data_IF_165903790523
#
_entry.id   IF_165903790523
#
_cell.length_a   1.000
_cell.length_b   1.000
_cell.length_c   1.000
_cell.angle_alpha   90.00
_cell.angle_beta   90.00
_cell.angle_gamma   90.00
#
_symmetry.space_group_name_H-M   'P 1'
#
loop_
_entity.id
_entity.type
_entity.pdbx_description
1 polymer ?
#
# COMPACT_ATOMS: atom_id res chain seq x y z
N UNK A 1 -8.64 -13.27 -27.63
CA UNK A 1 -9.37 -13.98 -26.68
C UNK A 1 -7.84 -14.24 -25.60
N UNK A 2 -7.40 -13.30 -24.80
CA UNK A 2 -6.01 -12.93 -24.20
C UNK A 2 -5.98 -14.67 -23.24
N UNK A 3 -5.27 -15.30 -22.96
CA UNK A 3 -5.26 -16.46 -22.00
C UNK A 3 -4.91 -15.52 -20.40
N UNK A 4 -5.64 -15.97 -19.85
CA UNK A 4 -5.41 -15.68 -18.35
C UNK A 4 -4.31 -16.07 -18.07
N UNK A 5 -3.46 -15.71 -17.26
CA UNK A 5 -1.92 -16.43 -17.13
C UNK A 5 -2.07 -17.61 -16.25
N UNK A 6 -1.37 -18.53 -16.66
CA UNK A 6 -1.55 -20.22 -16.00
C UNK A 6 -0.86 -19.76 -14.56
N UNK A 7 -2.29 -20.22 -13.79
CA UNK A 7 -2.34 -19.98 -12.10
C UNK A 7 -0.89 -20.16 -11.68
N UNK A 8 -0.40 -19.53 -10.78
CA UNK A 8 0.13 -20.06 -9.66
C UNK A 8 -0.49 -21.10 -8.59
N UNK A 9 -1.47 -21.84 -8.93
CA UNK A 9 -2.30 -22.44 -7.71
C UNK A 9 -1.60 -22.96 -6.97
N UNK A 10 -0.28 -23.72 -7.41
CA UNK A 10 0.27 -24.61 -6.51
C UNK A 10 0.92 -23.58 -5.68
N UNK A 11 1.68 -22.79 -5.74
CA UNK A 11 2.69 -21.67 -5.30
C UNK A 11 2.05 -20.98 -4.10
N UNK A 12 1.09 -20.69 -3.53
CA UNK A 12 0.71 -20.16 -2.61
C UNK A 12 0.37 -21.44 -1.73
N UNK A 13 -0.49 -22.70 -1.65
CA UNK A 13 -0.56 -23.44 -0.46
C UNK A 13 1.00 -24.13 -0.54
N UNK A 14 1.63 -24.15 -1.23
CA UNK A 14 3.01 -25.10 -0.87
C UNK A 14 3.61 -23.83 -0.24
N UNK A 15 3.95 -22.95 -0.21
CA UNK A 15 4.25 -21.56 0.39
C UNK A 15 4.22 -21.48 1.90
N UNK A 16 2.76 -20.96 1.86
CA UNK A 16 1.97 -21.20 3.49
C UNK A 16 2.51 -22.34 3.85
N UNK A 17 2.20 -23.80 3.30
CA UNK A 17 2.62 -25.25 4.09
C UNK A 17 4.51 -25.02 4.57
N UNK A 18 5.03 -24.21 3.37
CA UNK A 18 6.58 -24.34 3.83
C UNK A 18 6.91 -23.18 5.26
N UNK A 19 5.75 -22.49 4.93
CA UNK A 19 5.76 -21.43 6.02
C UNK A 19 5.94 -21.80 7.63
N UNK A 20 5.11 -22.92 7.73
CA UNK A 20 4.97 -23.66 9.15
C UNK A 20 5.57 -24.71 9.29
N UNK A 21 6.63 -25.49 8.63
CA UNK A 21 7.35 -26.25 8.92
C UNK A 21 8.27 -26.06 9.83
N UNK A 22 8.73 -26.70 10.29
CA UNK A 22 9.58 -26.70 11.95
C UNK A 22 11.25 -26.32 11.22
N UNK A 23 11.60 -26.21 10.18
CA UNK A 23 12.92 -26.13 9.86
C UNK A 23 13.20 -24.46 10.13
N UNK A 24 14.36 -24.48 10.66
CA UNK A 24 15.07 -22.96 10.49
C UNK A 24 15.39 -22.44 9.10
N UNK A 25 14.48 -21.49 9.47
CA UNK A 25 14.48 -20.13 7.92
C UNK A 25 15.88 -20.03 7.93
N UNK A 26 16.88 -20.26 6.40
CA UNK A 26 18.02 -19.69 6.18
C UNK A 26 17.53 -18.03 5.76
N UNK A 27 18.40 -17.19 6.83
CA UNK A 27 18.44 -15.87 6.57
C UNK A 27 19.61 -15.62 5.43
N UNK A 28 18.97 -14.56 5.12
CA UNK A 28 19.85 -13.61 4.31
C UNK A 28 20.70 -12.92 4.58
N UNK A 29 21.80 -11.95 4.37
CA UNK A 29 22.47 -10.91 4.17
C UNK A 29 21.31 -9.60 4.52
N UNK A 30 21.76 -8.77 5.26
CA UNK A 30 20.57 -6.92 5.39
C UNK A 30 20.51 -6.90 3.88
N UNK A 31 19.47 -6.82 3.45
CA UNK A 31 18.43 -6.49 1.72
C UNK A 31 18.08 -4.74 2.82
N UNK A 32 18.94 -3.50 1.91
CA UNK A 32 18.14 -2.22 2.28
C UNK A 32 16.81 -2.33 1.24
N UNK A 33 15.98 -1.47 2.17
CA UNK A 33 14.74 -0.90 1.21
C UNK A 33 15.70 -0.27 -0.40
N UNK A 34 14.41 -1.02 -0.99
CA UNK A 34 15.09 -0.58 -2.58
C UNK A 34 14.33 0.86 -2.61
N UNK A 35 14.90 2.01 -3.00
CA UNK A 35 13.95 3.00 -3.30
C UNK A 35 12.86 2.94 -4.01
N UNK A 36 12.29 3.81 -3.81
CA UNK A 36 10.42 3.85 -4.67
C UNK A 36 11.42 4.29 -6.29
N UNK A 37 10.74 3.34 -7.04
CA UNK A 37 11.08 3.64 -8.85
C UNK A 37 10.48 5.00 -9.54
N UNK A 38 9.81 5.62 -8.33
CA UNK A 38 9.11 6.63 -9.14
C UNK A 38 10.04 7.94 -9.31
N UNK A 39 10.50 7.97 -10.33
CA UNK A 39 11.42 9.36 -10.80
C UNK A 39 10.32 10.57 -11.29
N UNK A 40 10.87 11.79 -11.24
CA UNK A 40 9.82 13.11 -11.20
C UNK A 40 9.55 13.96 -10.42
N UNK A 41 8.90 15.01 -10.89
CA UNK A 41 8.31 15.76 -9.61
C UNK A 41 7.46 15.32 -8.99
N UNK A 42 7.86 15.45 -7.42
CA UNK A 42 6.53 15.13 -6.54
C UNK A 42 5.46 16.01 -6.05
N UNK A 43 4.40 15.54 -5.74
CA UNK A 43 3.08 16.71 -5.36
C UNK A 43 3.04 16.79 -3.83
N UNK A 44 3.21 17.57 -3.07
CA UNK A 44 2.78 17.58 -1.84
C UNK A 44 1.12 17.17 -1.59
N UNK A 45 0.88 16.64 -0.70
CA UNK A 45 -0.58 16.32 -0.11
C UNK A 45 -0.95 17.45 0.40
N UNK A 46 -1.43 18.27 -0.20
CA UNK A 46 -1.55 19.90 0.82
C UNK A 46 -3.10 19.33 1.43
N UNK A 47 -3.27 19.47 2.58
CA UNK A 47 -4.67 19.84 3.37
C UNK A 47 -5.42 21.08 2.58
N UNK A 48 -6.23 20.55 1.89
CA UNK A 48 -7.21 21.04 1.17
C UNK A 48 -8.07 21.75 2.21
N UNK A 49 -7.99 22.66 3.12
CA UNK A 49 -9.27 22.90 4.24
C UNK A 49 -10.68 22.41 3.09
N UNK A 50 -11.26 21.84 4.06
CA UNK A 50 -12.48 21.00 4.16
C UNK A 50 -13.86 22.17 3.78
N UNK A 51 -13.82 23.14 2.70
CA UNK A 51 -14.52 23.85 2.30
C UNK A 51 -15.47 23.22 1.89
N UNK A 52 -16.45 22.90 2.86
CA UNK A 52 -18.08 22.50 2.46
C UNK A 52 -18.23 21.19 1.51
N UNK A 53 -17.76 20.11 1.31
CA UNK A 53 -18.10 18.84 0.45
C UNK A 53 -17.56 18.02 1.20
N UNK A 54 -18.41 16.44 0.82
CA UNK A 54 -17.80 15.53 1.15
C UNK A 54 -16.19 14.30 0.75
N UNK A 55 -15.37 15.59 0.75
CA UNK A 55 -14.26 15.11 -0.03
C UNK A 55 -13.67 14.20 0.73
N UNK A 56 -12.99 13.34 0.26
CA UNK A 56 -11.82 11.87 0.43
C UNK A 56 -10.48 12.91 1.63
N UNK A 57 -10.51 12.82 2.51
CA UNK A 57 -9.20 13.54 2.95
C UNK A 57 -7.81 12.87 3.15
N UNK A 58 -7.23 12.45 1.73
CA UNK A 58 -6.14 11.65 1.42
C UNK A 58 -4.85 11.90 2.08
N UNK A 59 -4.47 13.62 2.79
CA UNK A 59 -3.41 13.85 3.48
C UNK A 59 -3.42 12.84 4.99
N UNK A 60 -4.72 13.05 5.41
CA UNK A 60 -5.20 12.41 6.74
C UNK A 60 -4.73 11.27 6.69
N UNK A 61 -5.38 10.81 5.39
CA UNK A 61 -5.65 8.96 5.33
C UNK A 61 -4.13 8.60 5.64
N UNK A 62 -3.57 9.07 4.50
CA UNK A 62 -2.35 8.57 4.37
C UNK A 62 -1.11 8.83 5.53
N UNK A 63 -1.24 9.82 5.87
CA UNK A 63 -0.72 10.00 7.12
C UNK A 63 -0.87 9.48 8.41
N UNK A 64 -1.78 9.08 8.64
CA UNK A 64 -2.36 8.05 10.02
C UNK A 64 -2.19 7.14 9.87
N UNK A 65 -2.01 6.34 8.43
CA UNK A 65 -2.43 4.69 7.71
C UNK A 65 -0.27 4.08 7.49
N UNK A 66 0.35 5.23 6.75
CA UNK A 66 1.18 4.75 5.72
C UNK A 66 2.44 5.51 6.19
N UNK A 67 2.57 6.55 6.21
CA UNK A 67 3.46 7.95 6.56
C UNK A 67 4.93 7.44 7.93
N UNK A 68 5.90 7.60 7.21
CA UNK A 68 6.69 8.11 7.92
C UNK A 68 6.86 9.07 8.94
N UNK A 69 6.83 9.21 10.13
CA UNK A 69 6.70 10.02 11.06
C UNK A 69 7.41 10.96 10.96
N UNK A 70 7.05 11.95 11.05
CA UNK A 70 8.25 13.31 10.59
C UNK A 70 9.27 13.45 11.95
N UNK A 71 11.02 13.27 11.72
CA UNK A 71 12.45 13.53 12.34
C UNK A 71 12.63 12.26 12.72
N UNK A 72 11.74 10.98 12.05
CA UNK A 72 11.99 9.67 12.25
C UNK A 72 12.75 9.04 11.11
N UNK A 73 13.95 7.89 11.51
CA UNK A 73 14.16 7.26 10.23
C UNK A 73 13.34 6.46 9.86
N UNK A 74 12.58 6.32 9.79
CA UNK A 74 11.62 5.17 8.73
C UNK A 74 11.45 3.62 9.36
N UNK A 75 11.96 3.29 10.57
CA UNK A 75 12.24 2.34 11.18
C UNK A 75 10.73 2.25 11.62
N UNK A 76 9.52 2.61 12.39
CA UNK A 76 8.52 2.96 13.05
C UNK A 76 7.24 3.60 11.79
N UNK A 77 6.14 3.26 11.63
CA UNK A 77 5.72 3.86 11.09
C UNK A 77 4.00 3.30 11.40
N UNK A 78 2.63 4.14 11.35
CA UNK A 78 1.93 3.64 12.19
C UNK A 78 1.29 2.36 11.78
N UNK A 79 1.86 1.69 10.68
CA UNK A 79 1.33 0.09 10.52
C UNK A 79 2.01 -0.34 11.03
N UNK A 80 1.82 -1.54 11.76
CA UNK A 80 2.16 -2.98 12.39
C UNK A 80 3.81 -3.56 10.40
N UNK A 81 4.45 -3.68 11.17
CA UNK A 81 4.94 -4.58 10.16
C UNK A 81 6.44 -5.78 10.42
N UNK A 82 6.29 -6.69 10.13
CA UNK A 82 7.16 -7.82 10.43
C UNK A 82 8.83 -7.31 10.33
N UNK A 83 9.13 -7.21 11.36
CA UNK A 83 10.86 -6.89 11.08
C UNK A 83 11.26 -5.13 11.25
N UNK A 84 9.98 -4.69 10.96
CA UNK A 84 10.34 -2.86 10.16
C UNK A 84 10.63 -2.91 8.95
N UNK A 85 10.18 -3.92 8.09
CA UNK A 85 9.98 -4.05 6.78
C UNK A 85 9.54 -3.35 5.49
N UNK A 86 8.65 -2.89 6.37
CA UNK A 86 7.24 -2.21 5.36
C UNK A 86 7.36 -2.79 3.85
N UNK A 87 7.31 -3.82 3.85
CA UNK A 87 6.89 -4.59 2.10
C UNK A 87 6.19 -3.87 1.72
N UNK A 88 4.43 -3.34 1.51
CA UNK A 88 3.57 -2.54 1.38
C UNK A 88 3.85 -1.22 0.82
N UNK A 89 3.50 -1.00 -0.31
CA UNK A 89 3.68 0.34 -1.47
C UNK A 89 2.31 0.74 -1.65
N UNK A 90 1.39 1.61 -1.83
CA UNK A 90 0.79 2.28 -2.26
C UNK A 90 0.37 3.04 -3.28
N UNK A 91 -0.42 2.70 -4.13
CA UNK A 91 -0.88 3.71 -5.16
C UNK A 91 -2.13 4.19 -5.30
N UNK A 92 -2.73 5.12 -5.86
CA UNK A 92 -3.50 5.74 -5.78
C UNK A 92 -4.26 5.53 -6.88
N UNK A 93 -5.61 5.45 -7.58
CA UNK A 93 -6.48 5.70 -8.48
C UNK A 93 -7.17 7.28 -7.72
N UNK A 94 -7.56 8.03 -8.64
CA UNK A 94 -8.15 9.52 -8.16
C UNK A 94 -9.15 9.79 -9.43
N UNK A 95 -10.43 9.89 -8.33
CA UNK A 95 -11.31 10.35 -9.92
C UNK A 95 -11.85 11.73 -8.32
N UNK A 96 -13.04 12.30 -9.42
CA UNK A 96 -13.59 13.49 -8.49
C UNK A 96 -13.81 13.54 -7.24
N UNK A 97 -13.85 14.69 -5.85
CA UNK A 97 -14.19 14.08 -4.79
C UNK A 97 -13.10 14.10 -4.36
N UNK A 98 -11.55 14.35 -4.31
CA UNK A 98 -10.40 14.01 -3.39
C UNK A 98 -9.47 15.19 -3.14
N UNK A 99 -9.05 15.72 -2.52
CA UNK A 99 -8.06 16.52 -2.52
C UNK A 99 -7.06 16.35 -3.27
N UNK A 100 -6.99 15.74 -4.05
CA UNK A 100 -5.92 16.04 -5.32
C UNK A 100 -6.54 15.74 -6.42
N UNK A 101 -6.48 16.14 -7.37
CA UNK A 101 -6.66 15.79 -8.95
C UNK A 101 -7.15 14.95 -9.49
N UNK A 102 -8.37 13.65 -10.22
CA UNK A 102 -8.40 13.33 -10.93
C UNK A 102 -7.02 12.43 -11.62
N UNK A 103 -6.41 11.47 -10.99
CA UNK A 103 -4.93 10.96 -11.90
C UNK A 103 -4.79 9.41 -10.96
N UNK A 104 -3.56 8.64 -11.52
CA UNK A 104 -2.82 7.82 -11.26
C UNK A 104 -1.65 8.30 -10.18
N UNK A 105 -1.42 7.56 -9.03
CA UNK A 105 -0.26 8.24 -8.17
C UNK A 105 0.45 6.89 -7.91
N UNK A 106 1.60 7.22 -7.41
CA UNK A 106 2.32 6.26 -6.35
C UNK A 106 2.59 6.97 -5.06
N UNK A 107 2.59 6.73 -3.92
CA UNK A 107 2.63 7.19 -2.66
C UNK A 107 3.53 6.96 -2.20
N UNK A 108 4.77 7.93 -1.51
CA UNK A 108 5.94 8.06 -1.26
C UNK A 108 5.63 7.95 0.21
N UNK A 109 5.79 7.35 1.54
CA UNK A 109 5.28 7.54 2.73
C UNK A 109 6.94 8.23 2.89
N UNK A 110 7.75 7.93 2.85
CA UNK A 110 9.02 8.78 3.31
C UNK A 110 9.09 10.38 3.41
N UNK A 111 9.05 10.67 2.31
CA UNK A 111 8.68 12.26 1.78
C UNK A 111 7.25 12.80 2.41
N UNK A 112 6.12 11.97 2.20
CA UNK A 112 4.70 12.19 2.34
C UNK A 112 4.28 12.71 1.04
N UNK A 113 4.75 12.38 -0.25
CA UNK A 113 4.43 13.06 -1.19
C UNK A 113 3.80 11.92 -2.46
N UNK A 114 2.89 12.09 -3.31
CA UNK A 114 2.48 11.66 -4.51
C UNK A 114 3.03 11.67 -5.74
N UNK A 115 3.86 10.76 -6.21
CA UNK A 115 4.36 10.70 -8.07
C UNK A 115 3.21 10.55 -9.05
N UNK A 116 2.89 11.67 -9.70
CA UNK A 116 1.66 11.49 -11.00
C UNK A 116 2.53 10.14 -11.88
N UNK A 117 1.39 9.57 -12.17
CA UNK A 117 2.18 8.17 -12.95
C UNK A 117 0.88 8.33 -14.61
N UNK A 118 -0.01 9.04 -14.31
CA UNK A 118 -0.44 9.17 -15.83
C UNK A 118 -2.45 9.58 -15.02
N UNK A 119 -3.11 9.55 -16.41
CA UNK A 119 -4.45 10.28 -15.84
C UNK A 119 -5.63 9.03 -15.54
N UNK A 120 -6.26 9.43 -14.91
CA UNK A 120 -7.26 8.75 -14.41
C UNK A 120 -8.23 8.00 -15.50
N UNK A 121 -8.74 6.77 -16.00
CA UNK A 121 -9.42 6.49 -17.00
C UNK A 121 -11.06 7.34 -16.77
N UNK A 122 -11.13 7.54 -18.04
CA UNK A 122 -12.33 8.60 -18.32
C UNK A 122 -13.88 8.02 -17.21
N UNK A 123 -13.96 7.20 -17.15
CA UNK A 123 -14.64 6.47 -16.12
C UNK A 123 -14.18 5.91 -14.68
N UNK A 124 -13.09 6.26 -14.06
CA UNK A 124 -13.06 6.64 -12.70
C UNK A 124 -13.74 7.13 -11.68
N UNK A 125 -14.22 6.39 -10.93
CA UNK A 125 -15.25 6.49 -10.01
C UNK A 125 -15.07 7.88 -9.12
N UNK A 126 -15.84 8.65 -8.36
CA UNK A 126 -16.16 9.49 -7.38
C UNK A 126 -15.18 9.15 -6.25
N UNK A 127 -13.93 9.69 -5.65
CA UNK A 127 -13.33 9.17 -4.51
C UNK A 127 -11.89 8.66 -5.04
N UNK A 128 -10.98 7.54 -4.11
CA UNK A 128 -10.02 7.05 -4.21
C UNK A 128 -10.47 5.97 -4.06
N UNK A 129 -9.08 4.93 -5.00
CA UNK A 129 -9.01 3.87 -4.43
C UNK A 129 -7.93 3.32 -5.02
N UNK A 130 -7.08 2.79 -3.52
CA UNK A 130 -5.69 2.66 -2.94
C UNK A 130 -5.75 1.33 -3.41
N UNK A 131 -4.49 1.00 -4.16
CA UNK A 131 -4.09 -0.38 -4.53
C UNK A 131 -2.75 -0.90 -3.96
N UNK A 132 -2.75 -1.36 -3.01
CA UNK A 132 -1.83 -2.08 -2.07
C UNK A 132 -1.05 -3.23 -2.53
N UNK A 133 0.34 -3.05 -3.16
CA UNK A 133 1.27 -3.49 -3.77
C UNK A 133 2.49 -4.57 -2.69
N UNK A 134 2.93 -5.98 -2.60
CA UNK A 134 3.80 -6.12 -1.71
C UNK A 134 5.07 -6.06 -2.29
N UNK A 135 6.31 -5.80 -1.87
CA UNK A 135 7.44 -6.13 -2.25
C UNK A 135 8.20 -7.50 -1.53
N UNK A 136 8.23 -8.61 -1.82
CA UNK A 136 8.59 -9.63 -0.77
C UNK A 136 9.97 -9.89 -0.80
N UNK A 137 10.59 -8.94 -1.16
CA UNK A 137 12.44 -9.32 -1.41
C UNK A 137 13.46 -9.19 0.18
N UNK A 138 12.83 -8.41 0.83
CA UNK A 138 13.67 -7.84 2.09
C UNK A 138 12.98 -9.42 3.32
N UNK A 139 11.72 -9.14 2.68
CA UNK A 139 10.81 -9.85 3.91
C UNK A 139 11.47 -11.49 3.76
N UNK A 140 11.59 -12.03 2.47
CA UNK A 140 12.63 -13.21 2.37
C UNK A 140 13.77 -13.02 2.83
N UNK A 141 14.22 -12.24 2.43
CA UNK A 141 15.98 -11.95 2.58
C UNK A 141 16.15 -11.85 4.10
N UNK A 142 15.15 -11.44 4.99
CA UNK A 142 15.29 -11.88 6.42
C UNK A 142 14.44 -12.51 7.17
N UNK A 143 13.38 -13.41 6.72
CA UNK A 143 12.63 -14.46 7.08
C UNK A 143 12.79 -15.83 6.48
N UNK A 144 13.26 -16.17 5.35
CA UNK A 144 13.05 -17.49 4.51
C UNK A 144 11.80 -17.61 3.96
N UNK A 145 11.73 -19.12 4.08
CA UNK A 145 10.25 -19.52 4.04
C UNK A 145 8.98 -18.94 4.65
N UNK A 146 9.30 -18.53 5.84
CA UNK A 146 7.90 -17.90 7.08
C UNK A 146 7.66 -16.38 6.58
N UNK A 147 8.20 -16.00 5.18
CA UNK A 147 7.39 -14.43 4.92
C UNK A 147 6.14 -14.33 4.09
N UNK A 148 5.90 -15.49 4.20
CA UNK A 148 4.29 -15.47 3.07
C UNK A 148 3.56 -14.81 4.02
N UNK A 149 3.31 -15.65 4.90
CA UNK A 149 2.13 -15.07 5.89
C UNK A 149 2.73 -13.76 6.48
N UNK A 150 3.54 -13.43 6.82
CA UNK A 150 4.03 -11.96 7.10
C UNK A 150 3.87 -10.98 6.40
N UNK A 151 3.87 -11.27 4.76
CA UNK A 151 3.14 -10.40 3.73
C UNK A 151 2.05 -10.14 4.15
N UNK A 152 1.27 -11.38 3.93
CA UNK A 152 -0.26 -10.89 4.41
C UNK A 152 -0.61 -10.28 5.07
N UNK A 153 0.12 -10.43 6.76
CA UNK A 153 -0.25 -9.72 7.66
C UNK A 153 -0.17 -8.25 8.13
N UNK A 154 1.63 -7.97 6.86
CA UNK A 154 1.34 -6.48 6.39
C UNK A 154 0.51 -6.21 5.54
N UNK A 155 0.07 -6.38 4.89
CA UNK A 155 -0.90 -6.21 3.86
C UNK A 155 -2.53 -5.75 4.61
N UNK A 156 -2.52 -6.94 5.25
CA UNK A 156 -3.90 -6.72 5.56
C UNK A 156 -4.06 -5.41 7.00
N UNK A 157 -2.88 -5.64 7.58
CA UNK A 157 -2.67 -4.45 8.61
C UNK A 157 -2.66 -2.68 7.60
N UNK A 158 -2.09 -2.27 6.31
CA UNK A 158 -2.10 -1.72 5.47
C UNK A 158 -3.42 -1.72 5.23
N UNK A 159 -3.89 -2.35 4.77
CA UNK A 159 -5.64 -2.58 4.48
C UNK A 159 -6.69 -1.38 5.39
N UNK A 160 -6.18 -2.18 6.96
CA UNK A 160 -7.06 -1.39 7.88
C UNK A 160 -6.28 -0.43 8.59
N UNK A 161 -5.57 -0.02 8.67
CA UNK A 161 -5.08 1.23 8.79
C UNK A 161 -5.58 1.92 8.25
N UNK A 162 -5.41 1.55 6.86
CA UNK A 162 -5.95 3.28 5.61
C UNK A 162 -7.45 3.41 5.75
N UNK A 163 -8.61 2.39 6.43
CA UNK A 163 -10.02 2.21 6.47
C UNK A 163 -10.11 2.89 7.02
N UNK A 164 -9.62 2.50 8.60
CA UNK A 164 -9.84 3.67 9.97
C UNK A 164 -9.27 4.82 9.65
N UNK A 165 -8.10 5.20 9.12
CA UNK A 165 -7.56 6.38 9.10
C UNK A 165 -8.73 7.66 7.72
N UNK A 166 -9.28 6.39 6.92
CA UNK A 166 -9.98 7.14 5.51
C UNK A 166 -11.46 7.19 5.50
N UNK A 167 -12.27 6.75 7.32
CA UNK A 167 -13.51 6.86 7.29
C UNK A 167 -13.68 8.15 8.35
N UNK A 168 -13.59 9.08 8.51
CA UNK A 168 -14.48 10.57 8.75
C UNK A 168 -15.89 10.28 8.60
N UNK A 169 -16.70 11.10 9.32
CA UNK A 169 -18.18 11.41 9.14
C UNK A 169 -18.68 11.34 7.64
N UNK A 170 -19.35 10.17 6.91
CA UNK A 170 -19.77 10.09 5.60
C UNK A 170 -19.29 10.06 4.44
N UNK A 171 -17.91 9.31 4.79
CA UNK A 171 -16.90 8.34 3.65
C UNK A 171 -17.12 7.05 4.26
N UNK A 172 -17.77 6.21 3.00
CA UNK A 172 -17.64 5.16 2.71
C UNK A 172 -16.37 4.24 2.48
N UNK A 173 -16.18 3.09 3.03
CA UNK A 173 -14.25 2.02 2.89
C UNK A 173 -14.95 1.10 2.51
N UNK A 174 -14.44 0.59 1.66
CA UNK A 174 -14.61 -0.92 1.13
C UNK A 174 -13.16 -1.42 1.33
N UNK A 175 -13.16 -2.76 1.33
CA UNK A 175 -11.97 -3.50 1.18
C UNK A 175 -11.98 -4.57 0.40
N UNK A 176 -11.78 -4.34 -0.91
CA UNK A 176 -12.11 -5.21 -2.11
C UNK A 176 -10.54 -5.61 -2.28
N UNK A 177 -10.13 -6.96 -2.41
CA UNK A 177 -9.18 -7.96 -2.41
C UNK A 177 -9.02 -8.61 -3.54
N UNK A 178 -10.19 -8.67 -4.62
CA UNK A 178 -10.50 -9.19 -5.93
C UNK A 178 -10.37 -8.33 -6.94
N UNK A 179 -10.87 -7.27 -6.23
CA UNK A 179 -11.40 -6.23 -7.35
C UNK A 179 -12.58 -6.31 -8.08
N UNK A 180 -13.54 -7.24 -7.07
CA UNK A 180 -14.67 -7.07 -7.99
C UNK A 180 -15.42 -5.28 -7.75
N UNK A 181 -15.29 -4.82 -7.27
CA UNK A 181 -16.13 -3.67 -6.68
C UNK A 181 -16.08 -2.24 -7.22
N UNK A 182 -14.64 -2.45 -8.15
CA UNK A 182 -14.12 -1.70 -9.08
C UNK A 182 -14.65 -1.25 -10.10
#
# INVERSE_FOLDING_TARGET
MPQAPVAATGFLPRALADARSPRVPSTAPYLPEHPFPWGGPAIALEGGGSMGGRTVDLERALRLSLAVPHGTPGRLRPVASAGALHPVRAHLLLGPGCSLPPGRYAYDPHTHRVHPRGPAPTDAPPGAVVVLTVTAARTVAHYGHRAWPLLLLDAGHAAAALALAAAPAGVRVSLDADGAEL
#
